data_IF_834225270911
#
_entry.id   IF_834225270911
#
_cell.length_a   1.000
_cell.length_b   1.000
_cell.length_c   1.000
_cell.angle_alpha   90.00
_cell.angle_beta   90.00
_cell.angle_gamma   90.00
#
_symmetry.space_group_name_H-M   'P 1'
#
loop_
_entity.id
_entity.type
_entity.pdbx_description
1 polymer ?
#
# COMPACT_ATOMS: atom_id res chain seq x y z
N UNK A 1 1.40 -10.78 36.48
CA UNK A 1 0.78 -11.84 35.25
C UNK A 1 0.98 -11.25 34.08
N UNK A 2 1.55 -11.23 33.02
CA UNK A 2 1.85 -10.89 32.26
C UNK A 2 0.18 -10.94 30.92
N UNK A 3 -0.08 -9.22 29.89
CA UNK A 3 -1.28 -9.12 29.93
C UNK A 3 -0.74 -9.61 28.28
N UNK A 4 -1.86 -10.02 27.57
CA UNK A 4 -1.67 -10.20 26.19
C UNK A 4 -1.90 -8.95 25.28
N UNK A 5 -1.06 -8.42 24.74
CA UNK A 5 -0.63 -7.31 24.22
C UNK A 5 -0.58 -7.41 22.53
N UNK A 6 -1.46 -6.86 21.47
CA UNK A 6 -1.22 -6.39 20.15
C UNK A 6 -0.76 -6.00 19.65
N UNK A 7 0.50 -6.13 18.66
CA UNK A 7 1.79 -4.94 18.50
C UNK A 7 1.22 -4.60 16.98
N UNK A 8 1.01 -3.98 16.24
CA UNK A 8 1.26 -2.78 15.39
C UNK A 8 1.90 -2.41 15.15
N UNK A 9 2.31 -2.57 13.35
CA UNK A 9 3.56 -1.76 13.02
C UNK A 9 3.13 -1.23 11.29
N UNK A 10 3.96 -0.13 11.30
CA UNK A 10 3.94 0.37 9.77
C UNK A 10 3.64 -0.73 8.72
N UNK A 11 3.74 -1.00 7.48
CA UNK A 11 3.99 -1.38 6.75
C UNK A 11 5.23 -1.02 6.17
N UNK A 12 6.20 -1.45 5.59
CA UNK A 12 7.60 -1.72 5.17
C UNK A 12 7.84 -1.16 3.79
N UNK A 13 6.95 -0.03 3.70
CA UNK A 13 7.06 -0.04 2.00
C UNK A 13 8.33 0.30 1.35
N UNK A 14 8.36 -0.29 0.18
CA UNK A 14 10.10 0.07 -0.26
C UNK A 14 9.61 0.61 -1.54
N UNK A 15 10.33 1.07 -2.37
CA UNK A 15 10.22 2.22 -3.37
C UNK A 15 10.77 1.05 -4.47
N UNK A 16 9.49 1.28 -5.30
CA UNK A 16 9.44 0.47 -6.54
C UNK A 16 8.72 -0.46 -6.32
N UNK A 17 8.03 -1.27 -5.43
CA UNK A 17 6.91 -1.81 -5.06
C UNK A 17 5.30 -1.75 -5.41
N UNK A 18 5.21 -2.57 -6.19
CA UNK A 18 3.43 -2.74 -6.72
C UNK A 18 2.71 -3.16 -5.34
N UNK A 19 1.65 -2.47 -5.18
CA UNK A 19 0.99 -2.78 -3.84
C UNK A 19 -1.00 -2.96 -4.39
N UNK A 20 -1.59 -3.34 -4.20
CA UNK A 20 -2.95 -3.32 -4.06
C UNK A 20 -3.81 -3.13 -2.73
N UNK A 21 -3.84 -1.95 -2.14
CA UNK A 21 -4.92 -1.59 -1.51
C UNK A 21 -6.21 -2.10 -1.46
N UNK A 22 -6.70 -3.00 -0.69
CA UNK A 22 -8.42 -3.47 -0.76
C UNK A 22 -9.68 -2.79 -0.38
N UNK A 23 -9.07 -1.75 0.78
CA UNK A 23 -10.33 -1.31 1.34
C UNK A 23 -9.78 0.14 1.52
N UNK A 24 -10.88 0.83 1.67
CA UNK A 24 -11.09 2.31 2.39
C UNK A 24 -10.81 3.85 0.80
N UNK A 25 -10.32 5.23 1.33
CA UNK A 25 -10.34 5.83 0.27
C UNK A 25 -9.27 5.89 -0.38
N UNK A 26 -8.44 4.89 0.05
CA UNK A 26 -6.72 4.66 -1.06
C UNK A 26 -7.04 3.54 -1.80
N UNK A 27 -8.20 2.47 -1.90
CA UNK A 27 -8.33 0.70 -2.64
C UNK A 27 -7.93 1.35 -3.89
N UNK A 28 -7.52 0.29 -4.79
CA UNK A 28 -6.60 0.14 -5.28
C UNK A 28 -5.37 -0.16 -5.55
N UNK A 29 -4.72 0.00 -6.98
CA UNK A 29 -3.72 -0.37 -7.47
C UNK A 29 -2.49 1.15 -7.90
N UNK A 30 -1.63 0.57 -7.10
CA UNK A 30 -0.46 1.78 -6.40
C UNK A 30 0.91 1.30 -7.38
N UNK A 31 2.02 2.16 -7.73
CA UNK A 31 3.02 1.67 -7.44
C UNK A 31 4.07 3.06 -5.92
N UNK A 32 4.78 1.92 -5.26
CA UNK A 32 5.61 3.34 -4.13
C UNK A 32 6.58 3.84 -5.00
N UNK A 33 6.42 5.30 -5.30
CA UNK A 33 7.41 5.80 -6.05
C UNK A 33 8.44 6.85 -5.04
N UNK A 34 8.45 6.76 -3.51
CA UNK A 34 8.97 7.29 -2.70
C UNK A 34 8.56 6.91 -1.00
N UNK A 35 9.20 7.17 -0.15
CA UNK A 35 9.41 6.44 1.00
C UNK A 35 10.05 7.06 2.02
N UNK A 36 9.76 7.65 3.06
CA UNK A 36 10.16 8.32 4.22
C UNK A 36 10.01 7.79 5.51
N UNK A 37 10.22 8.49 6.64
CA UNK A 37 10.20 8.29 8.01
C UNK A 37 8.76 8.44 8.17
N UNK A 38 8.33 9.27 7.96
CA UNK A 38 6.53 9.65 8.11
C UNK A 38 5.63 9.14 7.13
N UNK A 39 6.23 9.34 5.72
CA UNK A 39 5.40 9.43 4.33
C UNK A 39 5.63 8.09 3.55
N UNK A 40 4.91 7.67 2.96
CA UNK A 40 4.46 7.40 1.79
C UNK A 40 3.84 7.90 0.31
N UNK A 41 4.92 8.07 -0.90
CA UNK A 41 4.40 8.51 -2.26
C UNK A 41 3.63 7.53 -2.75
N UNK A 42 2.65 7.43 -3.69
CA UNK A 42 1.88 6.48 -4.21
C UNK A 42 2.01 6.83 -5.69
N UNK A 43 2.20 6.52 -6.65
CA UNK A 43 1.37 6.82 -8.06
C UNK A 43 1.11 5.64 -8.82
N UNK A 44 -0.30 6.58 -9.39
CA UNK A 44 -1.62 5.44 -9.54
C UNK A 44 -1.57 4.96 -11.11
N UNK A 45 -1.33 3.64 -11.14
CA UNK A 45 -0.76 3.16 -12.85
C UNK A 45 -1.35 3.35 -14.22
N UNK A 46 -2.67 4.04 -13.79
CA UNK A 46 -3.86 4.23 -14.56
C UNK A 46 -3.44 5.55 -14.86
N UNK A 47 -3.97 6.65 -14.07
CA UNK A 47 -3.26 8.17 -14.47
C UNK A 47 -2.66 8.99 -14.05
N UNK A 48 -0.89 7.78 -13.60
CA UNK A 48 -0.04 8.72 -13.59
C UNK A 48 -0.30 9.59 -12.08
N UNK A 49 -1.05 9.81 -11.61
CA UNK A 49 -1.69 10.98 -10.57
C UNK A 49 -0.68 10.15 -9.48
N UNK A 50 -0.28 11.17 -8.86
CA UNK A 50 0.94 10.66 -7.47
C UNK A 50 0.51 11.49 -6.08
N UNK A 51 0.54 10.86 -5.17
CA UNK A 51 -0.14 11.20 -3.58
C UNK A 51 0.61 11.08 -2.74
N UNK A 52 1.10 11.84 -1.95
CA UNK A 52 1.72 11.72 -0.22
C UNK A 52 0.43 11.68 0.62
N UNK A 53 1.27 10.12 1.16
CA UNK A 53 0.12 9.99 2.52
C UNK A 53 1.18 9.66 3.69
N UNK A 54 0.51 10.03 4.95
CA UNK A 54 0.83 9.15 5.97
C UNK A 54 1.03 7.96 6.05
N UNK A 55 2.27 7.20 6.52
CA UNK A 55 2.63 6.18 6.34
C UNK A 55 1.57 5.07 7.08
N UNK A 56 1.17 4.32 6.42
CA UNK A 56 -0.05 3.49 6.53
C UNK A 56 -0.04 1.62 6.45
N UNK A 57 -1.53 1.53 6.73
CA UNK A 57 -1.46 -0.18 6.21
C UNK A 57 -0.63 -1.40 7.37
N UNK A 58 -1.63 -2.07 8.00
CA UNK A 58 -1.37 -3.68 8.41
C UNK A 58 -1.37 -4.58 7.52
N UNK A 59 -0.38 -5.61 7.23
CA UNK A 59 0.06 -7.10 6.38
C UNK A 59 -1.36 -7.50 6.42
N UNK A 60 -1.74 -7.86 5.29
CA UNK A 60 -3.16 -8.36 5.55
C UNK A 60 -2.60 -9.98 5.00
N UNK A 61 -2.44 -10.08 4.11
CA UNK A 61 -1.51 -11.66 3.31
C UNK A 61 -0.83 -11.15 2.01
N UNK A 62 -0.33 -12.39 1.40
CA UNK A 62 0.84 -11.86 -0.08
C UNK A 62 0.40 -12.91 -0.42
N UNK A 63 -0.06 -12.63 -1.90
CA UNK A 63 -0.73 -13.74 -3.21
C UNK A 63 0.19 -12.95 -4.07
N UNK A 64 -0.04 -13.72 -5.34
CA UNK A 64 0.37 -13.95 -6.64
C UNK A 64 -1.14 -13.56 -7.60
N UNK A 65 -0.91 -12.07 -8.00
CA UNK A 65 -2.04 -12.04 -8.87
C UNK A 65 -1.40 -10.90 -10.36
N UNK A 66 -2.32 -11.10 -10.90
CA UNK A 66 -2.04 -10.10 -12.71
C UNK A 66 -2.33 -8.76 -12.02
N UNK A 67 -0.81 -7.43 -12.63
CA UNK A 67 -1.14 -6.17 -12.57
C UNK A 67 -1.05 -5.46 -13.51
N UNK A 68 -1.35 -4.37 -13.90
CA UNK A 68 -2.80 -4.25 -13.31
C UNK A 68 -3.80 -4.99 -13.39
N UNK A 69 -5.03 -4.90 -12.49
CA UNK A 69 -6.36 -5.57 -12.94
C UNK A 69 -6.86 -5.32 -14.04
N UNK A 70 -6.91 -5.71 -15.14
CA UNK A 70 -7.47 -5.52 -16.27
C UNK A 70 -9.11 -4.76 -15.98
N UNK A 71 -9.55 -3.48 -16.27
CA UNK A 71 -10.99 -3.67 -16.07
C UNK A 71 -11.45 -3.75 -17.62
N UNK A 72 -12.17 -5.02 -17.81
CA UNK A 72 -12.87 -5.71 -19.20
C UNK A 72 -14.35 -4.31 -19.36
N UNK A 73 -14.13 -3.39 -19.66
CA UNK A 73 -15.59 -3.21 -20.37
C UNK A 73 -16.46 -4.04 -20.72
#
# INVERSE_FOLDING_TARGET
MADQVTLFKQYPFSKGEKIHIVDGKRSGDWLVVDVDDKKVTLRCPVSGREFSWDRFCYMANRNEQQWPLSHQN
#
